data_IF_508598599428
#
_entry.id   IF_508598599428
#
_cell.length_a   1.000
_cell.length_b   1.000
_cell.length_c   1.000
_cell.angle_alpha   90.00
_cell.angle_beta   90.00
_cell.angle_gamma   90.00
#
_symmetry.space_group_name_H-M   'P 1'
#
loop_
_entity.id
_entity.type
_entity.pdbx_description
1 polymer ?
#
# COMPACT_ATOMS: atom_id res chain seq x y z
N UNK A 1 0.73 -12.17 -8.29
CA UNK A 1 0.75 -11.54 -8.89
C UNK A 1 1.03 -10.86 -10.05
N UNK A 2 0.06 -11.09 -10.96
CA UNK A 2 0.92 -10.36 -12.98
C UNK A 2 1.67 -9.54 -12.94
N UNK A 3 2.00 -9.06 -14.35
CA UNK A 3 2.87 -8.27 -14.61
C UNK A 3 1.66 -7.11 -14.57
N UNK A 4 0.20 -7.49 -15.24
CA UNK A 4 -0.61 -6.33 -15.40
C UNK A 4 -1.11 -5.59 -13.79
N UNK A 5 -1.10 -6.81 -12.94
CA UNK A 5 -1.83 -6.16 -11.73
C UNK A 5 -0.20 -5.00 -11.00
N UNK A 6 0.75 -5.34 -11.45
CA UNK A 6 1.63 -4.55 -10.91
C UNK A 6 2.01 -3.25 -11.74
N UNK A 7 1.27 -3.34 -12.52
CA UNK A 7 1.24 -1.80 -13.90
C UNK A 7 0.08 -1.19 -13.14
N UNK A 8 -0.81 -1.70 -12.72
CA UNK A 8 -1.98 -0.94 -12.33
C UNK A 8 -1.78 -0.57 -10.69
N UNK A 9 -0.78 -1.06 -10.26
CA UNK A 9 -0.36 -0.78 -8.49
C UNK A 9 0.22 0.83 -8.81
N UNK A 10 1.23 0.21 -9.79
CA UNK A 10 2.09 1.54 -10.20
C UNK A 10 1.63 3.14 -10.43
N UNK A 11 0.40 3.44 -11.20
CA UNK A 11 -0.88 4.42 -11.11
C UNK A 11 -1.31 4.93 -9.89
N UNK A 12 -0.74 6.15 -10.23
CA UNK A 12 -1.14 7.12 -8.53
C UNK A 12 -2.54 6.81 -8.26
N UNK A 13 -3.20 6.14 -7.12
CA UNK A 13 -4.35 5.85 -6.16
C UNK A 13 -4.83 7.06 -5.05
N UNK A 14 -5.64 7.72 -4.59
CA UNK A 14 -5.88 7.95 -3.48
C UNK A 14 -7.37 6.97 -3.10
N UNK A 15 -7.15 6.72 -1.79
CA UNK A 15 -8.31 6.13 -0.96
C UNK A 15 -8.92 6.85 -0.15
N UNK A 16 -10.29 6.16 0.25
CA UNK A 16 -11.29 6.85 0.98
C UNK A 16 -11.11 6.60 2.39
N UNK A 17 -10.64 5.79 2.51
CA UNK A 17 -10.00 4.95 3.50
C UNK A 17 -8.54 4.85 3.87
N UNK A 18 -7.69 4.74 5.03
CA UNK A 18 -6.59 4.70 5.49
C UNK A 18 -5.84 3.03 5.02
N UNK A 19 -4.74 3.22 4.55
CA UNK A 19 -4.04 1.92 3.91
C UNK A 19 -3.48 1.80 4.83
N UNK A 20 -3.61 0.58 5.58
CA UNK A 20 -2.72 -0.25 6.63
C UNK A 20 -2.42 -1.43 6.15
N UNK A 21 -0.94 -1.41 6.18
CA UNK A 21 0.00 -2.78 5.39
C UNK A 21 1.02 -2.97 6.47
N UNK A 22 1.07 -4.58 6.70
CA UNK A 22 2.06 -5.12 7.36
C UNK A 22 2.95 -5.90 6.08
N UNK A 23 3.84 -6.00 5.86
CA UNK A 23 5.30 -6.62 5.40
C UNK A 23 5.63 -7.84 5.92
N UNK A 24 5.02 -9.37 5.39
CA UNK A 24 5.44 -10.32 6.02
C UNK A 24 6.79 -10.74 5.80
N UNK A 25 7.03 -10.88 4.09
CA UNK A 25 7.95 -10.87 3.66
C UNK A 25 8.84 -10.41 2.46
N UNK A 26 9.96 -10.48 1.63
CA UNK A 26 10.37 -9.76 1.04
C UNK A 26 10.51 -8.15 1.06
N UNK A 27 10.42 -7.32 -0.04
CA UNK A 27 10.10 -6.29 -0.06
C UNK A 27 9.89 -5.12 -1.09
N UNK A 28 8.97 -4.11 -1.07
CA UNK A 28 8.64 -3.04 -2.05
C UNK A 28 8.76 -1.65 -1.52
N UNK A 29 8.29 -0.59 -2.41
CA UNK A 29 8.32 0.44 -2.37
C UNK A 29 6.75 1.24 -2.21
N UNK A 30 6.55 1.96 -1.63
CA UNK A 30 5.35 2.86 -1.84
C UNK A 30 6.22 4.11 -2.03
N UNK A 31 5.12 4.76 -2.84
CA UNK A 31 5.78 6.17 -3.20
C UNK A 31 4.08 7.01 -2.54
N UNK A 32 4.43 8.06 -1.97
CA UNK A 32 3.49 8.74 -1.09
C UNK A 32 3.71 10.42 -1.56
N UNK A 33 2.18 10.95 -2.30
CA UNK A 33 2.44 12.66 -2.31
C UNK A 33 1.74 13.32 -1.14
N UNK A 34 2.52 14.07 -0.46
CA UNK A 34 1.41 14.26 0.84
C UNK A 34 1.37 16.09 0.18
N UNK A 35 2.06 16.23 -0.82
CA UNK A 35 2.11 17.83 -1.44
C UNK A 35 2.11 17.79 -2.90
N UNK A 36 1.30 18.41 -3.41
CA UNK A 36 1.83 18.39 -5.04
C UNK A 36 3.47 18.74 -5.61
N UNK A 37 3.28 17.36 -6.84
CA UNK A 37 4.70 17.45 -7.01
C UNK A 37 5.79 17.12 -6.23
N UNK A 38 5.38 16.73 -4.99
CA UNK A 38 6.68 15.73 -4.17
C UNK A 38 6.22 14.44 -3.50
N UNK A 39 7.14 13.75 -4.27
CA UNK A 39 7.32 12.25 -3.88
C UNK A 39 7.88 11.75 -3.46
N UNK A 40 7.48 11.14 -2.28
CA UNK A 40 8.50 10.50 -0.90
C UNK A 40 8.32 8.57 -1.59
N UNK A 41 9.39 8.35 -1.77
CA UNK A 41 9.73 6.87 -1.25
C UNK A 41 10.22 6.31 -0.84
N UNK A 42 9.30 5.47 -0.10
CA UNK A 42 9.54 4.55 1.58
C UNK A 42 9.41 3.00 1.01
N UNK A 43 11.22 2.53 1.25
CA UNK A 43 11.30 1.30 1.53
C UNK A 43 10.59 0.25 3.06
N UNK A 44 10.01 -0.34 2.12
CA UNK A 44 9.41 -1.37 3.10
C UNK A 44 10.03 -3.06 3.52
N UNK A 45 10.79 -3.51 4.06
CA UNK A 45 11.13 -4.58 4.35
C UNK A 45 9.78 -5.70 5.46
N UNK A 46 10.49 -6.95 5.48
CA UNK A 46 10.04 -7.88 6.52
C UNK A 46 9.66 -6.96 7.76
N UNK A 47 8.51 -6.96 8.37
CA UNK A 47 8.78 -6.82 9.98
C UNK A 47 7.97 -4.92 9.93
N UNK A 48 7.77 -4.53 8.40
CA UNK A 48 7.25 -3.11 8.54
C UNK A 48 5.90 -3.01 8.62
N UNK A 49 5.46 -2.00 9.28
CA UNK A 49 4.38 -1.59 9.46
C UNK A 49 3.77 -0.38 8.72
N UNK A 50 3.17 -0.15 7.44
CA UNK A 50 3.21 1.39 7.07
C UNK A 50 1.60 1.62 7.40
N UNK A 51 1.37 2.85 7.52
CA UNK A 51 0.00 3.58 7.50
C UNK A 51 0.13 4.31 6.68
N UNK A 52 -0.94 4.73 5.60
CA UNK A 52 -1.02 5.44 4.68
C UNK A 52 -2.07 6.27 5.31
N UNK A 53 -2.68 7.59 5.66
CA UNK A 53 -3.55 8.35 5.91
C UNK A 53 -4.52 8.68 4.49
N UNK A 54 -6.06 8.07 4.94
CA UNK A 54 -6.90 8.12 3.81
C UNK A 54 -6.79 9.93 2.96
N UNK A 55 -7.02 10.24 2.03
CA UNK A 55 -7.22 11.22 0.56
C UNK A 55 -5.27 11.53 0.61
N UNK A 56 -4.51 10.54 0.93
CA UNK A 56 -2.93 10.81 0.16
C UNK A 56 -3.02 9.66 -0.88
N UNK A 57 -2.41 10.60 -1.39
CA UNK A 57 -1.59 10.03 -3.31
C UNK A 57 -0.83 8.82 -2.93
N UNK A 58 -1.04 7.78 -3.78
CA UNK A 58 0.39 6.91 -3.35
C UNK A 58 0.13 6.06 -4.73
N UNK A 59 1.53 5.40 -5.11
CA UNK A 59 1.61 4.14 -5.43
C UNK A 59 2.22 3.22 -5.00
N UNK A 60 2.46 1.97 -5.39
CA UNK A 60 2.75 1.04 -5.16
C UNK A 60 3.89 0.21 -6.04
N UNK A 61 4.91 -0.49 -6.01
CA UNK A 61 5.65 -1.28 -6.92
C UNK A 61 6.59 -2.61 -5.93
N UNK A 62 7.04 -3.39 -6.40
CA UNK A 62 7.91 -4.50 -5.89
C UNK A 62 9.70 -3.95 -5.93
N UNK A 63 10.48 -4.10 -5.41
CA UNK A 63 11.26 -4.02 -5.66
C UNK A 63 12.25 -5.19 -6.67
N UNK A 64 13.54 -4.87 -7.26
CA UNK A 64 13.98 -5.29 -8.29
C UNK A 64 13.95 -6.90 -7.65
N UNK A 65 14.31 -7.62 -6.25
CA UNK A 65 13.60 -8.45 -6.13
C UNK A 65 12.55 -9.40 -6.40
N UNK A 66 11.71 -8.62 -7.11
CA UNK A 66 10.55 -8.90 -7.70
C UNK A 66 9.54 -9.74 -6.53
N UNK A 67 9.51 -9.56 -5.13
CA UNK A 67 8.94 -10.66 -4.32
C UNK A 67 8.44 -10.00 -2.91
N UNK A 68 7.06 -9.65 -2.79
CA UNK A 68 6.73 -9.35 -1.45
C UNK A 68 5.68 -9.96 -1.09
N UNK A 69 5.27 -10.77 0.16
CA UNK A 69 4.21 -10.86 1.07
C UNK A 69 3.65 -9.97 1.78
N UNK A 70 2.67 -9.91 2.00
CA UNK A 70 1.74 -7.91 2.43
C UNK A 70 0.39 -8.68 2.81
N UNK A 71 0.46 -8.11 4.18
CA UNK A 71 -0.81 -8.90 4.92
C UNK A 71 -1.69 -7.13 5.14
N UNK A 72 -2.81 -6.59 4.34
CA UNK A 72 -3.15 -5.36 4.25
C UNK A 72 -4.53 -5.66 5.25
N UNK A 73 -5.07 -4.58 6.23
CA UNK A 73 -5.81 -4.52 7.06
C UNK A 73 -6.91 -3.26 6.71
N UNK A 74 -8.05 -3.93 6.35
CA UNK A 74 -9.31 -3.03 5.89
C UNK A 74 -10.08 -2.51 7.59
N UNK A 75 -11.08 -1.57 7.24
CA UNK A 75 -11.84 -1.18 8.21
C UNK A 75 -12.95 -2.37 8.16
N UNK A 76 -13.75 -2.44 9.45
CA UNK A 76 -14.29 -3.33 9.78
C UNK A 76 -16.05 -2.96 9.46
N UNK A 77 -16.57 -3.29 8.15
CA UNK A 77 -18.14 -2.94 7.71
C UNK A 77 -18.96 -2.45 8.80
N UNK A 78 -19.82 -1.73 9.06
CA UNK A 78 -20.73 -1.57 9.79
C UNK A 78 -22.04 -2.46 9.75
N UNK A 79 -22.41 -3.47 9.02
CA UNK A 79 -23.37 -4.69 8.63
C UNK A 79 -22.92 -5.94 9.40
N UNK A 80 -21.52 -6.33 9.73
CA UNK A 80 -21.35 -7.52 10.19
C UNK A 80 -21.88 -7.76 11.77
N UNK A 81 -22.98 -7.12 12.52
CA UNK A 81 -23.40 -7.64 13.16
C UNK A 81 -24.84 -7.59 13.11
N UNK A 82 -25.06 -8.48 12.48
CA UNK A 82 -26.38 -9.64 12.94
C UNK A 82 -26.04 -10.92 13.58
N UNK A 83 -26.61 -10.67 15.09
CA UNK A 83 -26.42 -11.81 16.01
C UNK A 83 -27.00 -12.92 15.58
#
# INVERSE_FOLDING_TARGET
>A
MTDLDLEEYYEPTTKDQDVVTLIMDGSCYYDVEPEEDEWIRIHLERGDLIVIPKGVSHRFTVTPQNFVQMQRFFPKKPDDVQG
#
